data_IF_295195775805
#
_entry.id   IF_295195775805
#
_cell.length_a   1.000
_cell.length_b   1.000
_cell.length_c   1.000
_cell.angle_alpha   90.00
_cell.angle_beta   90.00
_cell.angle_gamma   90.00
#
_symmetry.space_group_name_H-M   'P 1'
#
loop_
_entity.id
_entity.type
_entity.pdbx_description
1 polymer ?
#
# COMPACT_ATOMS: atom_id res chain seq x y z
N UNK A 1 11.64 -5.25 71.14
CA UNK A 1 10.58 -5.12 70.10
C UNK A 1 11.54 -4.74 69.03
N UNK A 2 11.92 -5.31 67.51
CA UNK A 2 12.82 -6.03 67.19
C UNK A 2 12.11 -6.16 65.65
N UNK A 3 12.41 -4.59 64.85
CA UNK A 3 12.57 -4.76 63.75
C UNK A 3 13.19 -3.92 62.52
N UNK A 4 14.65 -4.76 62.15
CA UNK A 4 15.93 -4.04 61.81
C UNK A 4 15.05 -4.55 60.75
N UNK A 5 14.81 -3.36 59.23
CA UNK A 5 14.44 -3.81 58.04
C UNK A 5 15.57 -3.37 57.35
N UNK A 6 16.52 -4.76 57.17
CA UNK A 6 17.88 -4.51 56.27
C UNK A 6 17.29 -5.63 55.09
N UNK A 7 17.06 -4.35 54.12
CA UNK A 7 16.88 -4.29 53.00
C UNK A 7 18.05 -4.17 52.27
N UNK A 8 18.87 -5.31 51.18
CA UNK A 8 19.78 -4.95 50.47
C UNK A 8 19.75 -3.56 49.59
N UNK A 9 20.65 -3.12 49.12
CA UNK A 9 20.38 -1.53 48.51
C UNK A 9 19.89 -2.57 47.11
N UNK A 10 19.15 -1.81 46.53
CA UNK A 10 18.49 -1.71 44.76
C UNK A 10 19.89 -1.60 43.75
N UNK A 11 20.51 -2.75 43.51
CA UNK A 11 21.13 -2.94 42.91
C UNK A 11 20.58 -2.38 41.30
N UNK A 12 20.79 -1.36 41.02
CA UNK A 12 20.16 -0.98 39.49
C UNK A 12 20.40 -1.72 38.23
N UNK A 13 19.58 -2.59 37.72
CA UNK A 13 19.81 -3.55 36.94
C UNK A 13 20.53 -3.24 35.53
N UNK A 14 20.94 -1.50 35.55
CA UNK A 14 21.68 -0.79 33.86
C UNK A 14 22.71 -0.72 34.52
N UNK A 15 23.48 -1.00 35.76
CA UNK A 15 25.30 -1.34 35.95
C UNK A 15 25.79 -2.56 35.52
N UNK A 16 24.73 -3.56 34.74
CA UNK A 16 25.42 -4.64 34.20
C UNK A 16 26.46 -4.08 33.33
N UNK A 17 27.51 -4.32 33.61
CA UNK A 17 28.98 -4.49 32.42
C UNK A 17 28.35 -5.33 31.30
N UNK A 18 27.77 -4.79 30.28
CA UNK A 18 27.40 -5.44 28.69
C UNK A 18 28.61 -6.41 28.42
N UNK A 19 28.37 -7.55 27.64
CA UNK A 19 29.29 -8.11 27.68
C UNK A 19 29.56 -7.69 26.72
N UNK A 20 30.75 -7.66 26.34
CA UNK A 20 31.39 -6.59 25.22
C UNK A 20 31.41 -8.12 24.10
N UNK A 21 30.15 -8.06 23.42
CA UNK A 21 29.98 -8.57 22.42
C UNK A 21 31.08 -8.59 20.85
N UNK A 22 32.08 -9.13 21.36
CA UNK A 22 33.35 -8.42 19.86
C UNK A 22 32.26 -9.09 18.63
N UNK A 23 31.73 -7.93 18.13
CA UNK A 23 31.10 -7.58 16.55
C UNK A 23 32.22 -6.96 15.85
N UNK A 24 33.31 -7.81 16.14
CA UNK A 24 34.46 -7.92 14.86
C UNK A 24 34.25 -8.82 14.21
N UNK A 25 32.97 -8.30 13.60
CA UNK A 25 32.45 -8.82 12.05
C UNK A 25 33.34 -8.54 11.15
N UNK A 26 33.92 -9.67 10.65
CA UNK A 26 35.03 -9.56 9.47
C UNK A 26 34.78 -8.77 8.47
N UNK A 27 34.96 -6.93 8.53
CA UNK A 27 35.22 -6.34 7.52
C UNK A 27 36.31 -6.44 6.53
N UNK A 28 36.83 -7.48 6.87
CA UNK A 28 37.85 -7.77 5.86
C UNK A 28 37.58 -8.74 4.69
N UNK A 29 37.70 -8.29 3.43
CA UNK A 29 37.85 -8.89 2.11
C UNK A 29 36.30 -9.19 1.58
N UNK A 30 35.88 -7.97 1.36
CA UNK A 30 34.78 -7.75 -0.06
C UNK A 30 36.43 -7.93 -0.95
N UNK A 31 36.42 -9.15 -1.76
CA UNK A 31 37.65 -9.84 -2.61
C UNK A 31 37.55 -8.96 -3.84
N UNK A 32 37.93 -8.36 -4.81
CA UNK A 32 37.49 -7.85 -5.96
C UNK A 32 36.78 -8.69 -6.94
N UNK A 33 37.80 -10.47 -6.75
CA UNK A 33 37.10 -11.54 -7.22
C UNK A 33 35.56 -11.30 -7.16
N UNK A 34 35.01 -11.43 -5.88
CA UNK A 34 33.57 -11.50 -5.57
C UNK A 34 32.45 -10.47 -6.56
N UNK A 35 33.03 -9.38 -6.47
CA UNK A 35 32.53 -8.01 -7.98
C UNK A 35 32.53 -8.61 -9.07
N UNK A 36 33.43 -9.43 -9.70
CA UNK A 36 34.07 -10.10 -10.85
C UNK A 36 32.56 -11.08 -11.27
N UNK A 37 32.68 -11.63 -10.22
CA UNK A 37 31.67 -12.98 -10.05
C UNK A 37 30.03 -12.56 -9.98
N UNK A 38 30.08 -11.90 -8.94
CA UNK A 38 28.64 -10.83 -9.26
C UNK A 38 28.29 -10.61 -11.07
N UNK A 39 29.24 -9.53 -11.34
CA UNK A 39 29.25 -9.29 -12.49
C UNK A 39 28.85 -10.09 -13.72
N UNK A 40 29.74 -11.22 -13.77
CA UNK A 40 29.47 -12.54 -14.54
C UNK A 40 28.04 -13.04 -14.20
N UNK A 41 27.56 -13.39 -13.05
CA UNK A 41 26.64 -13.77 -13.19
C UNK A 41 25.40 -12.82 -13.40
N UNK A 42 25.57 -11.75 -13.64
CA UNK A 42 24.85 -10.59 -14.47
C UNK A 42 24.55 -10.77 -15.87
N UNK A 43 25.92 -10.77 -16.29
CA UNK A 43 25.94 -10.64 -17.65
C UNK A 43 25.39 -12.17 -18.26
N UNK A 44 25.43 -13.12 -17.61
CA UNK A 44 24.98 -14.09 -17.92
C UNK A 44 23.32 -14.67 -17.85
N UNK A 45 22.64 -13.82 -16.97
CA UNK A 45 21.27 -13.77 -17.02
C UNK A 45 20.62 -12.46 -18.11
N UNK A 46 21.77 -11.61 -18.91
CA UNK A 46 21.44 -10.64 -20.00
C UNK A 46 21.27 -12.17 -21.19
N UNK A 47 22.24 -12.94 -20.90
CA UNK A 47 22.24 -13.96 -22.27
C UNK A 47 21.05 -14.67 -22.22
N UNK A 48 20.38 -15.09 -20.90
CA UNK A 48 18.90 -16.01 -20.37
C UNK A 48 17.70 -15.06 -21.29
N UNK A 49 18.24 -13.73 -21.27
CA UNK A 49 16.80 -13.00 -21.89
C UNK A 49 16.99 -12.54 -23.35
N UNK A 50 18.22 -12.80 -23.83
CA UNK A 50 18.34 -12.57 -25.33
C UNK A 50 18.58 -14.13 -26.44
N UNK A 51 18.57 -14.99 -25.31
CA UNK A 51 17.94 -16.61 -25.72
C UNK A 51 17.06 -16.45 -26.93
N UNK A 52 17.17 -16.85 -28.34
CA UNK A 52 15.70 -16.85 -28.68
C UNK A 52 14.68 -17.78 -28.34
N UNK A 53 13.59 -17.42 -28.72
CA UNK A 53 12.43 -18.22 -27.83
C UNK A 53 12.69 -20.03 -28.38
N UNK A 54 13.04 -20.48 -29.52
CA UNK A 54 13.29 -21.10 -30.21
C UNK A 54 14.27 -22.80 -29.55
N UNK A 55 14.82 -22.15 -28.50
CA UNK A 55 15.90 -22.66 -28.28
C UNK A 55 15.46 -23.29 -26.75
N UNK A 56 14.67 -22.96 -25.82
CA UNK A 56 13.95 -23.19 -24.10
C UNK A 56 13.03 -24.13 -24.36
N UNK A 57 12.73 -25.16 -25.43
CA UNK A 57 11.66 -26.41 -24.76
C UNK A 57 11.95 -27.08 -26.18
N UNK A 58 12.75 -27.91 -26.57
CA UNK A 58 12.60 -29.21 -27.09
C UNK A 58 12.20 -30.67 -25.94
N UNK A 59 11.09 -29.96 -25.30
CA UNK A 59 10.96 -31.01 -24.07
C UNK A 59 10.00 -32.75 -24.88
N UNK A 60 10.54 -32.54 -26.13
CA UNK A 60 10.10 -34.16 -26.92
C UNK A 60 11.39 -35.15 -25.94
N UNK A 61 12.33 -34.95 -25.70
CA UNK A 61 13.14 -35.86 -24.89
C UNK A 61 13.84 -36.25 -23.60
N UNK A 62 12.38 -35.93 -22.83
CA UNK A 62 12.43 -36.24 -21.31
C UNK A 62 11.87 -37.83 -21.51
N UNK A 63 12.59 -38.77 -22.15
CA UNK A 63 11.43 -40.35 -21.91
C UNK A 63 11.59 -40.40 -20.46
N UNK A 64 10.01 -40.58 -20.56
CA UNK A 64 9.51 -40.53 -19.11
C UNK A 64 9.45 -42.28 -19.04
N UNK A 65 10.45 -42.73 -18.84
CA UNK A 65 10.74 -44.28 -17.96
C UNK A 65 9.10 -44.69 -17.79
N UNK A 66 8.46 -45.57 -18.19
CA UNK A 66 7.20 -45.95 -17.70
C UNK A 66 7.51 -46.98 -17.04
N UNK A 67 6.99 -46.08 -15.59
CA UNK A 67 6.90 -46.65 -14.31
C UNK A 67 5.35 -47.42 -14.13
N UNK A 68 5.12 -48.06 -15.24
CA UNK A 68 4.04 -49.23 -15.56
C UNK A 68 5.19 -50.49 -14.47
N UNK A 69 5.18 -50.38 -12.72
CA UNK A 69 5.11 -51.26 -11.89
C UNK A 69 3.87 -51.51 -11.02
N UNK A 70 3.35 -52.36 -11.58
CA UNK A 70 2.36 -53.46 -10.88
C UNK A 70 0.95 -52.89 -9.78
N UNK A 71 0.03 -52.29 -10.65
CA UNK A 71 -0.71 -51.99 -9.96
C UNK A 71 -1.59 -53.20 -9.89
N UNK A 72 -1.13 -53.62 -8.84
CA UNK A 72 -1.86 -54.80 -7.75
C UNK A 72 -3.31 -54.85 -7.97
N UNK A 73 -3.94 -55.79 -8.39
CA UNK A 73 -5.34 -55.96 -8.63
C UNK A 73 -5.66 -56.02 -6.95
N UNK A 74 -6.32 -55.20 -6.83
CA UNK A 74 -6.43 -54.70 -5.78
C UNK A 74 -8.28 -54.96 -5.56
N UNK A 75 -9.14 -55.78 -5.46
CA UNK A 75 -10.20 -56.15 -5.34
C UNK A 75 -11.23 -54.85 -5.34
N UNK A 76 -11.61 -53.77 -5.73
CA UNK A 76 -12.44 -52.60 -5.26
C UNK A 76 -13.95 -53.14 -4.89
N UNK A 77 -13.82 -52.98 -3.87
CA UNK A 77 -15.08 -53.77 -2.83
C UNK A 77 -16.61 -52.76 -4.01
N UNK A 78 -17.09 -53.66 -4.37
CA UNK A 78 -18.52 -53.42 -4.86
C UNK A 78 -19.41 -52.96 -3.79
N UNK A 79 -18.86 -51.91 -2.87
CA UNK A 79 -20.10 -51.37 -2.18
C UNK A 79 -20.62 -50.27 -3.25
N UNK A 80 -21.81 -50.21 -3.44
CA UNK A 80 -23.22 -49.73 -3.75
C UNK A 80 -22.62 -48.10 -3.33
N UNK A 81 -21.83 -47.30 -3.85
CA UNK A 81 -21.72 -45.67 -3.52
C UNK A 81 -23.11 -45.62 -4.06
N UNK A 82 -24.14 -45.37 -2.95
CA UNK A 82 -24.89 -44.61 -2.92
C UNK A 82 -24.64 -42.75 -2.99
N UNK A 83 -24.42 -42.83 -4.04
CA UNK A 83 -24.26 -41.24 -5.15
C UNK A 83 -25.64 -40.99 -4.62
N UNK A 84 -25.82 -40.34 -3.22
CA UNK A 84 -26.95 -39.32 -2.62
C UNK A 84 -26.31 -38.25 -3.87
N UNK A 85 -27.15 -38.40 -4.79
CA UNK A 85 -27.16 -36.90 -5.45
C UNK A 85 -27.46 -35.83 -4.89
N UNK A 86 -26.13 -35.69 -3.45
CA UNK A 86 -26.51 -34.46 -3.25
C UNK A 86 -26.18 -33.12 -4.42
N UNK A 87 -26.96 -33.17 -5.13
CA UNK A 87 -27.58 -31.83 -5.55
C UNK A 87 -27.14 -30.73 -5.04
N UNK A 88 -25.60 -30.00 -4.57
CA UNK A 88 -25.43 -29.27 -3.86
C UNK A 88 -26.57 -28.51 -3.54
N UNK A 89 -27.50 -28.18 -2.43
CA UNK A 89 -28.44 -27.52 -2.05
C UNK A 89 -28.07 -26.57 -2.35
N UNK A 90 -27.92 -25.51 -3.47
CA UNK A 90 -27.93 -24.00 -3.60
C UNK A 90 -28.89 -23.34 -2.46
N UNK A 91 -28.65 -22.93 -1.26
CA UNK A 91 -28.54 -22.82 -0.27
C UNK A 91 -28.79 -21.16 -0.83
N UNK A 92 -29.80 -20.26 -1.39
CA UNK A 92 -29.82 -19.00 -1.62
C UNK A 92 -29.15 -17.91 -0.73
N UNK A 93 -28.04 -18.52 -0.30
CA UNK A 93 -27.33 -17.27 0.69
C UNK A 93 -26.17 -16.67 -0.22
N UNK A 94 -26.54 -15.44 -0.42
CA UNK A 94 -25.70 -14.26 -1.00
C UNK A 94 -24.51 -14.25 -1.22
N UNK A 95 -24.17 -14.95 -2.51
CA UNK A 95 -23.24 -15.64 -3.25
C UNK A 95 -22.02 -14.12 -3.02
N UNK A 96 -21.54 -13.88 -2.27
CA UNK A 96 -20.69 -12.70 -1.75
C UNK A 96 -19.36 -12.82 -2.69
N UNK A 97 -19.85 -12.03 -4.02
CA UNK A 97 -18.85 -11.93 -5.43
C UNK A 97 -17.36 -12.01 -4.74
N UNK A 98 -16.81 -12.80 -4.75
CA UNK A 98 -15.58 -12.99 -4.46
C UNK A 98 -14.26 -12.42 -5.18
N UNK A 99 -13.68 -11.38 -4.71
CA UNK A 99 -12.23 -10.93 -6.30
C UNK A 99 -12.39 -11.87 -6.62
N UNK A 100 -11.75 -11.93 -7.70
CA UNK A 100 -11.20 -12.85 -8.33
C UNK A 100 -9.50 -12.83 -8.44
N UNK A 101 -9.12 -13.57 -7.77
CA UNK A 101 -7.64 -14.15 -7.05
C UNK A 101 -6.93 -13.23 -8.24
N UNK A 102 -6.49 -12.34 -8.05
CA UNK A 102 -5.20 -12.07 -9.52
C UNK A 102 -4.04 -12.70 -10.03
N UNK A 103 -4.41 -13.74 -11.14
CA UNK A 103 -3.55 -14.00 -11.92
C UNK A 103 -2.97 -13.21 -12.48
N UNK A 104 -1.60 -12.58 -12.49
CA UNK A 104 -0.31 -12.02 -13.26
C UNK A 104 -0.58 -12.62 -14.55
N UNK A 105 -1.26 -11.82 -15.53
CA UNK A 105 -1.35 -12.59 -16.71
C UNK A 105 0.68 -11.96 -17.56
N UNK A 106 1.34 -12.33 -18.05
CA UNK A 106 2.01 -12.46 -19.10
C UNK A 106 1.81 -10.94 -19.87
N UNK A 107 2.28 -9.90 -19.86
CA UNK A 107 2.31 -9.04 -20.79
C UNK A 107 1.52 -7.52 -19.93
N UNK A 108 0.92 -7.79 -18.74
CA UNK A 108 0.32 -6.46 -18.21
C UNK A 108 1.47 -5.71 -17.82
N UNK A 109 0.85 -3.96 -18.42
CA UNK A 109 1.02 -3.15 -17.66
C UNK A 109 1.87 -2.80 -16.47
N UNK A 110 0.66 -4.11 -15.79
CA UNK A 110 1.40 -3.86 -14.17
C UNK A 110 2.41 -4.30 -13.35
N UNK A 111 2.62 -5.37 -14.28
CA UNK A 111 4.13 -5.93 -14.55
C UNK A 111 5.34 -5.00 -14.47
N UNK A 112 5.46 -4.09 -15.08
CA UNK A 112 6.18 -3.19 -15.63
C UNK A 112 6.42 -2.11 -14.30
N UNK A 113 5.48 -1.76 -13.29
CA UNK A 113 5.94 -0.74 -12.29
C UNK A 113 6.35 -1.23 -10.93
N UNK A 114 6.89 -2.19 -11.02
CA UNK A 114 8.21 -2.65 -9.67
C UNK A 114 9.22 -2.89 -10.05
N UNK A 115 9.66 -3.13 -11.74
CA UNK A 115 10.69 -2.95 -12.30
C UNK A 115 11.32 -1.22 -12.76
N UNK A 116 10.50 -0.49 -12.55
CA UNK A 116 10.22 0.46 -13.16
C UNK A 116 10.63 1.87 -11.62
N UNK A 117 10.09 1.10 -10.90
CA UNK A 117 10.09 1.74 -9.39
C UNK A 117 11.42 1.45 -9.39
N UNK A 118 12.26 0.23 -9.24
CA UNK A 118 13.63 -0.23 -9.04
C UNK A 118 14.47 0.74 -9.64
N UNK A 119 14.14 1.00 -11.05
CA UNK A 119 14.79 2.01 -11.71
C UNK A 119 14.95 2.80 -11.31
N UNK A 120 13.75 3.78 -10.75
CA UNK A 120 14.14 5.14 -10.67
C UNK A 120 14.40 5.20 -9.04
N UNK A 121 14.42 4.34 -8.11
CA UNK A 121 14.66 4.24 -6.95
C UNK A 121 16.48 4.14 -7.34
N UNK A 122 17.06 3.03 -8.05
CA UNK A 122 18.61 3.03 -8.33
C UNK A 122 19.12 3.96 -8.85
N UNK A 123 18.00 4.87 -9.80
CA UNK A 123 18.95 5.99 -10.50
C UNK A 123 18.77 7.22 -9.46
N UNK A 124 17.90 7.17 -8.18
CA UNK A 124 17.78 7.94 -7.28
C UNK A 124 18.69 7.57 -6.53
N UNK A 125 19.13 6.87 -5.87
CA UNK A 125 20.17 6.43 -5.04
C UNK A 125 21.63 6.74 -5.63
N UNK A 126 22.11 6.74 -7.18
CA UNK A 126 22.74 7.04 -7.91
C UNK A 126 23.05 8.33 -8.25
N UNK A 127 21.84 8.98 -8.26
CA UNK A 127 22.38 10.64 -8.05
C UNK A 127 22.36 11.11 -6.49
N UNK A 128 22.36 10.66 -5.06
CA UNK A 128 22.69 10.94 -4.13
C UNK A 128 23.98 11.02 -3.94
N UNK A 129 24.41 9.70 -4.32
CA UNK A 129 25.86 9.57 -4.09
C UNK A 129 26.54 10.09 -4.97
N UNK A 130 26.26 10.40 -6.43
CA UNK A 130 27.37 11.29 -6.85
C UNK A 130 27.16 12.72 -7.18
N UNK A 131 26.20 13.56 -6.59
CA UNK A 131 25.50 15.08 -6.59
C UNK A 131 26.21 15.35 -5.02
N UNK A 132 26.89 14.83 -4.24
CA UNK A 132 26.99 15.55 -3.11
C UNK A 132 27.44 16.57 -2.61
N UNK A 133 26.98 17.89 -3.48
CA UNK A 133 27.56 19.16 -2.81
C UNK A 133 26.70 19.84 -2.36
N UNK A 134 25.21 18.83 -2.57
CA UNK A 134 23.84 19.73 -1.79
C UNK A 134 23.35 18.83 -1.21
N UNK A 135 22.93 18.10 0.18
CA UNK A 135 22.04 17.52 0.66
C UNK A 135 20.66 17.52 -0.11
N UNK A 136 19.95 16.57 -0.36
CA UNK A 136 18.28 16.81 -0.73
C UNK A 136 17.38 17.46 0.50
N UNK A 137 16.49 18.32 -0.21
CA UNK A 137 15.48 18.60 0.60
C UNK A 137 14.72 17.36 0.77
N UNK A 138 14.93 17.57 2.42
CA UNK A 138 13.22 16.14 2.72
C UNK A 138 12.59 16.19 2.50
N UNK A 139 11.44 17.79 1.90
CA UNK A 139 10.34 17.19 1.67
C UNK A 139 10.73 16.88 -0.16
N UNK A 140 11.79 17.04 -0.71
CA UNK A 140 11.42 16.31 -1.83
C UNK A 140 11.81 14.89 -1.92
N UNK A 141 12.75 14.59 -1.05
CA UNK A 141 12.17 12.54 -0.42
C UNK A 141 10.58 12.26 -0.19
N UNK A 142 10.24 13.00 0.35
CA UNK A 142 8.81 12.20 1.21
C UNK A 142 7.93 12.69 -0.31
N UNK A 143 8.20 13.72 -1.07
CA UNK A 143 7.11 13.74 -2.40
C UNK A 143 7.46 12.64 -3.11
N UNK A 144 8.57 12.05 -3.69
CA UNK A 144 9.21 11.28 -3.93
C UNK A 144 8.42 9.62 -3.88
N UNK A 145 8.88 9.19 -2.16
CA UNK A 145 8.19 7.99 -2.32
C UNK A 145 6.72 8.26 -1.88
N UNK A 146 5.69 8.46 -1.41
CA UNK A 146 4.48 9.14 -1.52
C UNK A 146 4.15 9.10 -3.01
N UNK A 147 4.71 10.03 -4.08
CA UNK A 147 4.33 9.58 -5.84
C UNK A 147 4.34 8.43 -6.07
N UNK A 148 5.45 7.76 -5.90
CA UNK A 148 6.12 6.66 -6.13
C UNK A 148 4.98 5.60 -5.65
N UNK A 149 5.09 5.54 -4.32
CA UNK A 149 3.74 4.46 -3.53
C UNK A 149 2.46 4.62 -4.22
N UNK A 150 1.88 5.98 -4.72
CA UNK A 150 0.76 6.75 -4.99
C UNK A 150 0.62 6.13 -6.17
N UNK A 151 1.35 6.22 -7.19
CA UNK A 151 0.84 5.78 -8.53
C UNK A 151 0.98 4.18 -8.90
N UNK A 152 1.92 3.15 -7.66
CA UNK A 152 1.33 2.15 -7.45
C UNK A 152 0.12 1.83 -7.41
N UNK A 153 -0.32 2.47 -6.37
CA UNK A 153 -1.82 1.98 -6.40
C UNK A 153 -3.26 2.70 -7.11
N UNK A 154 -2.45 3.47 -7.74
CA UNK A 154 -2.94 4.12 -9.16
C UNK A 154 -3.63 2.44 -10.31
N UNK A 155 -2.21 2.49 -10.04
CA UNK A 155 -1.60 1.18 -11.50
C UNK A 155 -2.86 -0.18 -10.66
N UNK A 156 -2.98 -0.39 -9.33
CA UNK A 156 -3.41 -1.30 -8.91
C UNK A 156 -4.72 -1.16 -9.10
N UNK A 157 -5.20 0.20 -8.76
CA UNK A 157 -6.29 0.34 -8.94
C UNK A 157 -7.07 0.43 -10.54
N UNK A 158 -5.98 1.09 -11.62
CA UNK A 158 -6.59 0.38 -12.80
C UNK A 158 -6.89 -1.57 -13.06
N UNK A 159 -6.10 -1.66 -12.54
CA UNK A 159 -5.87 -3.07 -13.15
C UNK A 159 -6.71 -4.41 -12.39
N UNK A 160 -7.71 -3.60 -10.90
CA UNK A 160 -8.67 -4.39 -10.47
C UNK A 160 -10.15 -3.70 -10.72
N UNK A 161 -9.80 -2.52 -11.25
CA UNK A 161 -11.36 -1.86 -11.52
C UNK A 161 -11.80 -1.83 -10.45
N UNK A 162 -13.38 -1.95 -10.53
CA UNK A 162 -14.42 -1.55 -9.22
C UNK A 162 -14.14 -1.20 -7.98
N UNK A 163 -13.24 -2.84 -7.87
CA UNK A 163 -13.19 -3.60 -6.08
C UNK A 163 -12.37 -2.63 -5.69
N UNK A 164 -10.92 -2.27 -6.23
CA UNK A 164 -9.82 -1.61 -5.32
C UNK A 164 -10.26 0.42 -5.11
N UNK A 165 -11.62 0.33 -4.96
CA UNK A 165 -11.94 1.91 -4.55
C UNK A 165 -10.67 2.61 -3.65
N UNK A 166 -10.49 1.70 -2.53
CA UNK A 166 -9.58 2.04 -1.41
C UNK A 166 -8.01 2.41 -2.17
N UNK A 167 -7.78 1.87 -2.87
CA UNK A 167 -6.08 1.84 -3.77
C UNK A 167 -6.65 3.07 -4.51
N UNK A 168 -7.51 3.70 -5.10
CA UNK A 168 -7.31 5.07 -5.87
C UNK A 168 -7.48 6.33 -4.71
N UNK A 169 -8.36 5.68 -3.68
CA UNK A 169 -7.76 6.97 -2.56
C UNK A 169 -6.58 7.02 -1.95
N UNK A 170 -6.12 6.06 -1.39
CA UNK A 170 -4.95 6.07 -1.33
C UNK A 170 -3.68 6.41 -1.81
N UNK A 171 -3.87 6.15 -3.20
CA UNK A 171 -2.98 6.19 -4.14
C UNK A 171 -2.82 8.31 -4.71
N UNK A 172 -4.34 8.45 -4.82
CA UNK A 172 -4.91 9.75 -4.60
C UNK A 172 -3.98 10.74 -2.99
N UNK A 173 -4.54 10.63 -2.17
CA UNK A 173 -4.13 10.93 -1.00
C UNK A 173 -2.95 10.94 -1.11
N UNK A 174 -1.45 10.28 -1.32
CA UNK A 174 -0.08 9.80 -1.30
C UNK A 174 0.05 11.01 -2.11
N UNK A 175 -0.43 10.78 -3.06
CA UNK A 175 0.45 11.87 -4.20
C UNK A 175 -0.41 13.55 -4.35
N UNK A 176 -1.36 13.56 -4.14
CA UNK A 176 -1.39 15.39 -2.79
C UNK A 176 -0.84 15.18 -1.63
N UNK A 177 -1.21 14.19 -0.78
CA UNK A 177 -0.32 14.51 0.18
C UNK A 177 1.44 14.53 0.07
N UNK A 178 1.57 14.16 -0.39
CA UNK A 178 3.25 14.37 -0.35
C UNK A 178 3.46 15.66 -1.17
N UNK A 179 3.21 16.06 -2.65
CA UNK A 179 3.04 17.23 -3.20
C UNK A 179 2.19 18.90 -1.62
N UNK A 180 1.12 18.29 -1.55
CA UNK A 180 1.26 19.29 -0.18
C UNK A 180 2.29 19.40 0.82
N UNK A 181 2.96 18.36 1.50
CA UNK A 181 4.03 18.85 2.60
C UNK A 181 4.96 19.05 1.90
N UNK A 182 5.26 19.05 0.15
CA UNK A 182 6.70 19.68 -0.39
C UNK A 182 6.01 21.11 -0.45
N UNK A 183 5.04 21.89 -0.99
CA UNK A 183 4.77 22.96 -1.12
C UNK A 183 4.81 23.53 -0.25
N UNK A 184 4.00 23.27 0.79
CA UNK A 184 3.74 24.31 1.99
C UNK A 184 3.54 23.35 3.49
N UNK A 185 5.07 23.54 3.74
CA UNK A 185 5.52 22.33 4.85
C UNK A 185 5.30 23.02 6.15
N UNK A 186 4.58 22.57 6.73
CA UNK A 186 4.16 23.08 8.17
C UNK A 186 3.08 23.33 8.52
N UNK A 187 1.97 23.10 7.44
CA UNK A 187 0.25 23.54 7.62
C UNK A 187 -0.35 22.35 7.75
N UNK A 188 -0.72 21.50 9.21
CA UNK A 188 -1.91 20.53 8.99
C UNK A 188 -2.69 20.78 8.35
N UNK A 189 -3.46 21.62 7.97
CA UNK A 189 -4.54 22.07 7.27
C UNK A 189 -4.64 21.66 5.64
N UNK A 190 -2.68 21.39 5.07
CA UNK A 190 -2.78 21.50 3.65
C UNK A 190 -3.49 19.58 3.29
N UNK A 191 -3.11 18.71 4.21
CA UNK A 191 -3.68 17.52 4.83
C UNK A 191 -4.86 17.53 4.46
N UNK A 192 -5.74 18.15 5.30
CA UNK A 192 -7.26 18.27 5.25
C UNK A 192 -7.81 18.21 3.45
N UNK A 193 -7.36 19.74 3.02
CA UNK A 193 -7.59 19.81 1.48
C UNK A 193 -7.08 18.29 0.66
N UNK A 194 -5.63 18.10 0.83
CA UNK A 194 -5.34 16.89 0.20
C UNK A 194 -6.24 15.62 0.07
N UNK A 195 -6.90 15.16 1.86
CA UNK A 195 -8.17 14.15 1.90
C UNK A 195 -8.94 14.90 1.02
N UNK A 196 -9.62 16.07 1.46
CA UNK A 196 -11.01 16.41 0.66
C UNK A 196 -11.25 16.17 -0.84
N UNK A 197 -9.99 17.12 -1.28
CA UNK A 197 -9.43 16.71 -3.34
C UNK A 197 -9.26 14.96 -3.20
N UNK A 198 -9.09 14.42 -2.90
CA UNK A 198 -8.70 12.92 -2.82
C UNK A 198 -10.22 12.04 -2.75
N UNK A 199 -11.04 12.59 -1.65
CA UNK A 199 -12.23 12.08 -1.33
C UNK A 199 -13.09 12.47 -2.84
N UNK A 200 -13.24 13.46 -3.11
CA UNK A 200 -13.80 14.51 -4.03
C UNK A 200 -13.94 13.14 -5.48
N UNK A 201 -12.46 13.31 -5.65
CA UNK A 201 -12.09 12.85 -7.14
C UNK A 201 -12.22 10.98 -7.10
N UNK A 202 -11.90 10.77 -5.87
CA UNK A 202 -12.30 9.31 -5.64
C UNK A 202 -14.07 9.20 -6.03
N UNK A 203 -14.76 9.73 -5.18
CA UNK A 203 -16.33 9.79 -5.69
C UNK A 203 -16.95 9.94 -7.02
N UNK A 204 -16.21 10.98 -7.64
CA UNK A 204 -16.22 11.04 -9.49
C UNK A 204 -15.89 9.61 -10.54
N UNK A 205 -14.54 9.19 -9.79
CA UNK A 205 -13.90 8.26 -10.78
C UNK A 205 -14.61 6.90 -10.14
N UNK A 206 -14.56 6.87 -9.02
CA UNK A 206 -15.50 5.38 -8.24
C UNK A 206 -15.96 5.17 -9.42
N UNK A 207 -16.52 4.01 -10.09
CA UNK A 207 -17.15 2.47 -10.38
C UNK A 207 -18.22 2.10 -9.68
N UNK A 208 -19.42 2.21 -9.24
CA UNK A 208 -20.47 2.61 -9.79
C UNK A 208 -20.01 4.64 -9.00
N UNK A 209 -20.24 5.41 -9.47
CA UNK A 209 -20.23 6.77 -8.65
C UNK A 209 -20.47 6.46 -7.53
N UNK A 210 -19.37 7.01 -6.38
CA UNK A 210 -19.60 7.19 -4.84
C UNK A 210 -19.99 8.33 -4.35
N UNK A 211 -21.46 8.78 -4.87
CA UNK A 211 -22.13 9.63 -4.75
C UNK A 211 -22.02 10.60 -2.94
N UNK A 212 -22.30 9.55 -1.99
CA UNK A 212 -21.91 9.85 -0.77
C UNK A 212 -20.24 10.34 -0.17
N UNK A 213 -19.18 10.41 -1.23
CA UNK A 213 -18.14 11.10 -1.34
C UNK A 213 -17.96 12.15 -1.68
N UNK A 214 -18.68 12.59 -2.71
CA UNK A 214 -18.56 13.87 -3.07
C UNK A 214 -19.09 14.84 -2.39
N UNK A 215 -20.26 15.04 -1.88
CA UNK A 215 -20.29 16.00 -0.28
C UNK A 215 -19.50 16.42 0.65
N UNK A 216 -18.98 14.96 1.15
CA UNK A 216 -17.92 14.70 2.01
C UNK A 216 -16.55 15.75 1.42
N UNK A 217 -16.18 15.30 0.50
CA UNK A 217 -14.89 15.67 -0.19
C UNK A 217 -15.02 16.96 -0.60
N UNK A 218 -16.08 17.64 -0.56
CA UNK A 218 -16.77 19.33 -0.94
C UNK A 218 -16.43 20.03 0.41
N UNK A 219 -17.23 19.63 1.00
CA UNK A 219 -17.34 19.66 2.63
C UNK A 219 -15.33 20.20 3.34
N UNK A 220 -14.60 19.01 3.24
CA UNK A 220 -13.42 19.10 3.39
C UNK A 220 -12.69 19.67 2.64
N UNK A 221 -12.72 20.46 1.45
CA UNK A 221 -12.34 21.47 0.71
C UNK A 221 -12.79 22.38 0.74
N UNK A 222 -13.68 22.58 1.23
CA UNK A 222 -14.03 24.33 1.75
C UNK A 222 -13.43 24.90 2.96
N UNK A 223 -13.92 23.77 4.10
CA UNK A 223 -13.15 23.60 5.35
C UNK A 223 -11.06 23.85 5.15
N UNK A 224 -10.76 23.19 4.07
CA UNK A 224 -9.18 23.94 4.12
C UNK A 224 -9.19 25.27 3.33
N UNK A 225 -10.36 25.06 2.66
CA UNK A 225 -9.76 26.67 1.79
C UNK A 225 -10.40 27.81 2.81
N UNK A 226 -11.12 27.62 4.24
CA UNK A 226 -11.31 28.43 4.81
C UNK A 226 -10.27 28.65 5.96
N UNK A 227 -9.60 27.66 5.93
CA UNK A 227 -8.98 27.40 6.89
C UNK A 227 -7.76 28.32 6.37
N UNK A 228 -7.36 27.65 4.96
CA UNK A 228 -6.17 28.48 4.45
C UNK A 228 -6.66 29.82 4.39
N UNK A 229 -7.50 30.62 3.96
CA UNK A 229 -7.74 32.10 3.91
C UNK A 229 -7.95 32.44 5.49
N UNK A 230 -8.35 31.72 6.20
CA UNK A 230 -7.74 32.16 7.66
C UNK A 230 -6.26 32.56 8.09
N UNK A 231 -5.65 31.71 7.78
CA UNK A 231 -4.34 31.20 8.16
C UNK A 231 -3.34 32.49 7.48
N UNK A 232 -4.19 32.77 6.06
CA UNK A 232 -3.32 34.03 5.25
C UNK A 232 -3.97 35.21 5.83
N UNK A 233 -4.56 34.92 6.75
CA UNK A 233 -4.80 36.66 7.20
C UNK A 233 -6.01 37.68 6.09
N UNK A 234 -6.44 36.71 5.29
CA UNK A 234 -7.40 37.40 3.83
C UNK A 234 -8.46 37.46 4.84
N UNK A 235 -9.31 37.00 5.80
CA UNK A 235 -10.39 37.30 6.37
C UNK A 235 -10.64 38.12 7.04
N UNK A 236 -11.64 39.36 7.52
CA UNK A 236 -11.86 40.45 8.08
C UNK A 236 -12.44 39.72 9.59
N UNK A 237 -11.58 40.43 10.80
CA UNK A 237 -11.92 40.14 12.01
C UNK A 237 -13.59 39.84 12.02
N UNK A 238 -14.87 40.71 11.48
CA UNK A 238 -15.98 40.34 11.81
C UNK A 238 -16.53 39.27 11.40
N UNK A 239 -16.10 38.72 10.51
CA UNK A 239 -16.13 37.96 9.77
C UNK A 239 -16.47 36.48 10.52
N UNK A 240 -14.80 36.30 10.94
CA UNK A 240 -14.13 34.93 12.10
C UNK A 240 -15.29 35.03 13.27
N UNK A 241 -15.60 36.54 14.17
CA UNK A 241 -16.07 35.94 15.14
C UNK A 241 -17.54 35.85 15.23
N UNK A 242 -18.15 36.18 13.79
CA UNK A 242 -19.34 35.53 13.31
C UNK A 242 -19.48 33.54 13.57
N UNK A 243 -18.60 33.57 12.74
CA UNK A 243 -18.35 32.15 12.42
C UNK A 243 -18.09 30.96 13.66
N UNK A 244 -17.03 31.35 13.99
CA UNK A 244 -16.50 30.79 15.52
C UNK A 244 -18.14 31.17 16.76
N UNK A 245 -19.00 31.71 16.21
CA UNK A 245 -20.25 31.42 16.91
C UNK A 245 -21.34 30.03 15.98
N UNK A 246 -21.33 29.96 14.67
CA UNK A 246 -22.23 29.66 13.79
C UNK A 246 -21.58 27.72 13.77
N UNK A 247 -20.62 27.74 14.20
CA UNK A 247 -19.83 26.32 13.82
C UNK A 247 -20.55 25.13 14.95
N UNK A 248 -21.31 25.71 16.10
CA UNK A 248 -22.12 25.29 16.84
C UNK A 248 -22.88 24.64 17.17
N UNK A 249 -23.78 25.51 15.50
CA UNK A 249 -25.46 24.94 14.97
C UNK A 249 -24.46 24.23 13.85
N UNK A 250 -23.67 24.57 12.83
CA UNK A 250 -23.66 23.86 11.74
C UNK A 250 -23.43 22.55 11.88
N UNK A 251 -22.24 22.33 12.54
CA UNK A 251 -21.76 20.67 12.91
C UNK A 251 -22.80 19.85 13.52
N UNK A 252 -23.73 20.18 14.29
CA UNK A 252 -25.11 19.45 14.38
C UNK A 252 -25.60 19.23 13.76
N UNK A 253 -26.25 20.49 12.93
CA UNK A 253 -26.94 19.99 11.19
C UNK A 253 -26.30 19.41 10.10
N UNK A 254 -24.99 18.98 10.24
CA UNK A 254 -24.13 18.47 9.29
C UNK A 254 -24.47 16.91 9.57
N UNK A 255 -24.16 16.88 11.01
CA UNK A 255 -24.03 15.79 11.61
C UNK A 255 -25.18 14.65 11.42
N UNK A 256 -26.67 15.31 11.60
CA UNK A 256 -28.09 14.82 11.03
C UNK A 256 -28.12 14.66 10.28
N UNK A 257 -27.48 15.45 9.07
CA UNK A 257 -28.32 15.16 7.30
C UNK A 257 -27.23 14.02 6.99
N UNK A 258 -25.98 13.72 6.98
CA UNK A 258 -24.92 12.73 7.54
C UNK A 258 -25.95 11.52 7.85
N UNK A 259 -26.53 11.85 9.22
CA UNK A 259 -27.18 10.48 9.84
C UNK A 259 -28.41 9.93 9.21
N UNK A 260 -29.15 10.63 8.54
CA UNK A 260 -30.20 10.89 7.86
C UNK A 260 -29.75 10.11 6.60
N UNK A 261 -28.67 10.75 5.93
CA UNK A 261 -28.20 9.78 4.46
C UNK A 261 -27.93 8.47 4.25
N UNK A 262 -27.58 8.28 6.21
CA UNK A 262 -27.24 6.80 6.34
C UNK A 262 -28.11 5.83 6.73
N UNK A 263 -29.23 6.18 7.18
CA UNK A 263 -30.41 5.49 7.96
C UNK A 263 -31.30 5.23 6.44
N UNK A 264 -31.46 6.19 5.67
CA UNK A 264 -32.47 6.01 4.63
C UNK A 264 -32.51 5.15 3.47
N UNK A 265 -30.61 4.80 3.39
CA UNK A 265 -30.25 3.78 2.19
C UNK A 265 -30.21 2.35 2.95
N UNK A 266 -30.36 2.45 4.32
CA UNK A 266 -30.47 0.83 4.93
C UNK A 266 -31.76 0.28 4.62
N UNK A 267 -32.39 1.14 4.32
CA UNK A 267 -34.34 0.49 3.96
C UNK A 267 -34.54 -0.03 2.54
N UNK A 268 -33.45 0.52 1.81
CA UNK A 268 -33.62 0.68 0.23
C UNK A 268 -33.24 -0.62 -0.49
N UNK A 269 -32.26 -1.57 0.45
CA UNK A 269 -31.65 -2.96 0.16
C UNK A 269 -32.30 -3.81 0.99
#
# INVERSE_FOLDING_TARGET
>A
MMTDNDYPPETDPDDLPLPATDLRRSTDEFSASDIDAALAAVSAMGDLLTAPPDAVYSFDDVEVDDYSADAEDYPVPDEPVNTLTETPRVVPGTALTRPSLLKLGRGQPAALLPGLLLIAAGAYWMFTLTLASAPLAPGLMTLGICAAVGVVLLAYWLNSGRWARGALFAGLLLILGGAAVYLMPGLPLVWLGAIGVAALLTGLLARPIAGRLLPIGLALLLAAVYAWAQSAGVLPSAITGGLARAWVIVLPVMAVLLLIGIITRRRAV
#
